data_IF_471665687115
#
_entry.id   IF_471665687115
#
_cell.length_a   1.000
_cell.length_b   1.000
_cell.length_c   1.000
_cell.angle_alpha   90.00
_cell.angle_beta   90.00
_cell.angle_gamma   90.00
#
_symmetry.space_group_name_H-M   'P 1'
#
loop_
_entity.id
_entity.type
_entity.pdbx_description
1 polymer ?
#
# COMPACT_ATOMS: atom_id res chain seq x y z
N UNK A 1 12.87 23.79 -13.01
CA UNK A 1 12.36 23.63 -12.90
C UNK A 1 12.59 22.28 -11.44
N UNK A 2 13.66 21.84 -11.21
CA UNK A 2 13.97 20.89 -10.51
C UNK A 2 14.45 21.70 -8.65
N UNK A 3 15.09 23.21 -9.13
CA UNK A 3 15.12 24.45 -7.93
C UNK A 3 13.84 24.41 -6.54
N UNK A 4 12.91 23.98 -6.68
CA UNK A 4 11.59 24.07 -5.98
C UNK A 4 11.55 22.97 -5.24
N UNK A 5 11.97 21.47 -5.97
CA UNK A 5 11.69 20.26 -4.76
C UNK A 5 12.48 20.33 -3.79
N UNK A 6 13.69 21.19 -3.58
CA UNK A 6 14.61 20.85 -2.21
C UNK A 6 14.60 22.33 -1.49
N UNK A 7 13.35 22.64 -1.33
CA UNK A 7 12.47 23.64 -0.58
C UNK A 7 11.44 22.93 0.39
N UNK A 8 11.54 21.95 0.54
CA UNK A 8 10.82 21.68 1.71
C UNK A 8 11.35 21.83 3.02
N UNK A 9 10.08 22.49 3.73
CA UNK A 9 10.83 22.43 5.22
C UNK A 9 10.92 20.53 6.49
N UNK A 10 11.56 21.37 6.89
CA UNK A 10 12.27 19.84 7.88
C UNK A 10 11.08 18.75 8.06
N UNK A 11 10.07 19.71 8.70
CA UNK A 11 8.65 19.06 8.90
C UNK A 11 8.00 18.31 7.78
N UNK A 12 7.83 18.43 6.48
CA UNK A 12 7.18 18.37 5.02
C UNK A 12 8.19 17.26 4.62
N UNK A 13 9.70 16.92 5.01
CA UNK A 13 10.52 15.97 4.49
C UNK A 13 10.11 14.85 5.70
N UNK A 14 9.95 14.75 6.97
CA UNK A 14 9.13 14.36 8.01
C UNK A 14 8.26 13.64 7.51
N UNK A 15 7.21 14.37 6.99
CA UNK A 15 5.82 13.47 6.64
C UNK A 15 6.17 12.83 5.01
N UNK A 16 7.02 13.29 4.38
CA UNK A 16 7.18 12.45 3.02
C UNK A 16 7.63 11.00 3.83
N UNK A 17 8.51 11.22 4.75
CA UNK A 17 9.23 9.96 5.51
C UNK A 17 8.20 9.14 5.64
N UNK A 18 7.28 9.66 6.75
CA UNK A 18 6.82 8.76 7.59
C UNK A 18 5.65 7.82 6.66
N UNK A 19 4.83 9.10 5.43
CA UNK A 19 4.58 8.43 4.35
C UNK A 19 5.04 6.86 3.67
N UNK A 20 6.50 7.46 3.13
CA UNK A 20 7.24 6.45 2.96
C UNK A 20 7.41 4.69 3.59
N UNK A 21 7.43 4.89 4.59
CA UNK A 21 7.53 4.50 5.84
C UNK A 21 6.46 3.33 6.09
N UNK A 22 4.72 3.96 6.14
CA UNK A 22 3.66 3.28 5.86
C UNK A 22 3.35 2.46 5.11
N UNK A 23 4.22 3.27 3.46
CA UNK A 23 3.94 2.08 2.48
C UNK A 23 4.38 0.97 2.74
N UNK A 24 5.88 0.83 2.88
CA UNK A 24 6.95 -0.26 3.45
C UNK A 24 6.25 -0.99 3.93
N UNK A 25 5.43 -0.98 5.42
CA UNK A 25 4.74 -1.78 6.37
C UNK A 25 3.67 -1.86 5.39
N UNK A 26 2.62 -1.36 4.46
CA UNK A 26 2.07 -2.11 3.66
C UNK A 26 2.32 -3.29 3.11
N UNK A 27 3.29 -2.59 2.13
CA UNK A 27 4.21 -4.28 1.38
C UNK A 27 4.52 -4.75 1.87
N UNK A 28 5.10 -4.73 3.22
CA UNK A 28 6.17 -6.24 4.39
C UNK A 28 4.28 -7.16 4.38
N UNK A 29 3.11 -6.41 4.57
CA UNK A 29 2.29 -7.34 5.00
C UNK A 29 1.36 -7.83 3.86
N UNK A 30 1.61 -7.25 2.40
CA UNK A 30 1.58 -8.14 1.48
C UNK A 30 2.29 -9.33 0.48
N UNK A 31 3.51 -8.87 0.81
CA UNK A 31 4.56 -10.06 0.99
C UNK A 31 4.35 -11.04 1.61
N UNK A 32 4.23 -10.98 3.03
CA UNK A 32 3.88 -11.84 4.12
C UNK A 32 2.59 -12.89 3.27
N UNK A 33 1.63 -12.23 2.77
CA UNK A 33 0.20 -12.59 2.62
C UNK A 33 0.66 -13.34 0.95
N UNK A 34 1.43 -12.90 0.27
CA UNK A 34 1.75 -13.85 -1.03
C UNK A 34 2.41 -14.87 -0.40
N UNK A 35 3.59 -14.42 0.56
CA UNK A 35 4.34 -16.04 1.00
C UNK A 35 3.40 -17.09 1.21
N UNK A 36 2.41 -16.55 1.97
CA UNK A 36 1.22 -17.31 3.21
C UNK A 36 0.08 -18.09 1.95
N UNK A 37 -0.16 -16.99 1.14
CA UNK A 37 -0.87 -18.04 -0.43
C UNK A 37 -0.24 -19.19 -0.76
N UNK A 38 1.42 -18.96 -1.29
CA UNK A 38 1.97 -20.20 -1.59
C UNK A 38 2.09 -21.21 -0.77
N UNK A 39 1.71 -21.20 0.12
CA UNK A 39 1.63 -22.81 1.18
C UNK A 39 0.05 -23.06 1.41
N UNK A 40 -0.27 -22.94 0.47
CA UNK A 40 -1.31 -23.57 0.19
C UNK A 40 -1.69 -24.60 -0.68
N UNK A 41 -1.88 -25.93 0.12
CA UNK A 41 -1.18 -27.02 -0.79
C UNK A 41 -2.65 -28.37 -0.72
N UNK A 42 -2.50 -29.16 -1.61
CA UNK A 42 -3.24 -30.51 -1.33
C UNK A 42 -2.91 -31.52 0.00
N UNK A 43 -1.88 -31.23 0.26
CA UNK A 43 -1.50 -33.02 0.83
C UNK A 43 -2.30 -33.15 2.29
N UNK A 44 -2.61 -31.52 2.68
CA UNK A 44 -3.28 -31.20 4.12
C UNK A 44 -3.82 -30.59 4.30
N UNK A 45 -5.58 -30.56 3.97
CA UNK A 45 -6.55 -29.87 4.17
C UNK A 45 -6.57 -29.34 5.15
N UNK A 46 -6.67 -29.48 6.50
CA UNK A 46 -6.60 -28.70 7.74
C UNK A 46 -5.32 -27.71 7.50
N UNK A 47 -4.21 -28.10 7.01
CA UNK A 47 -3.12 -26.48 7.40
C UNK A 47 -3.83 -25.87 6.35
N UNK A 48 -3.87 -26.21 4.87
CA UNK A 48 -4.32 -25.53 3.59
C UNK A 48 -5.69 -24.57 4.03
N UNK A 49 -6.79 -24.91 4.47
CA UNK A 49 -7.72 -23.71 5.43
C UNK A 49 -7.07 -22.73 6.29
N UNK A 50 -6.43 -23.66 7.15
CA UNK A 50 -5.75 -22.34 7.84
C UNK A 50 -4.54 -21.29 7.24
N UNK A 51 -4.09 -21.70 6.28
CA UNK A 51 -3.30 -20.91 5.33
C UNK A 51 -4.35 -20.20 5.19
N UNK A 52 -4.57 -20.50 4.40
CA UNK A 52 -6.05 -19.81 3.60
C UNK A 52 -6.88 -18.28 4.08
N UNK A 53 -6.84 -18.96 5.97
CA UNK A 53 -7.59 -17.92 6.88
C UNK A 53 -6.42 -16.82 6.95
N UNK A 54 -5.07 -17.40 7.33
CA UNK A 54 -4.15 -16.03 7.74
C UNK A 54 -3.96 -15.18 6.50
N UNK A 55 -3.92 -15.75 4.99
CA UNK A 55 -3.83 -15.33 3.90
C UNK A 55 -5.06 -13.87 3.51
N UNK A 56 -6.02 -14.72 3.74
CA UNK A 56 -7.03 -13.44 3.93
C UNK A 56 -7.27 -12.43 4.77
N UNK A 57 -6.76 -12.74 6.35
CA UNK A 57 -6.82 -11.78 6.99
C UNK A 57 -5.50 -10.91 6.88
N UNK A 58 -4.39 -11.45 5.93
CA UNK A 58 -2.97 -10.39 6.23
C UNK A 58 -3.38 -9.35 4.60
N UNK A 59 -4.50 -10.03 3.97
CA UNK A 59 -4.82 -9.35 2.79
C UNK A 59 -6.05 -8.13 3.32
N UNK A 60 -6.82 -7.94 4.08
CA UNK A 60 -7.77 -7.79 4.68
C UNK A 60 -7.21 -6.35 5.20
N UNK A 61 -5.89 -6.98 5.92
CA UNK A 61 -5.27 -5.96 6.95
C UNK A 61 -4.39 -4.98 6.33
N UNK A 62 -3.64 -5.40 5.47
CA UNK A 62 -2.90 -5.05 4.24
C UNK A 62 -3.46 -3.73 3.66
N UNK A 63 -5.09 -4.05 3.15
CA UNK A 63 -5.50 -3.62 2.14
C UNK A 63 -6.24 -2.15 2.99
N UNK A 64 -6.82 -2.29 4.79
CA UNK A 64 -7.19 -1.54 5.45
C UNK A 64 -5.79 -0.58 5.53
N UNK A 65 -4.62 -1.31 6.01
CA UNK A 65 -3.76 -0.06 5.98
C UNK A 65 -3.66 0.34 4.52
N UNK A 66 -3.39 0.10 4.14
CA UNK A 66 -3.20 1.07 2.71
C UNK A 66 -4.00 2.39 2.10
N UNK A 67 -5.41 1.88 2.81
CA UNK A 67 -6.40 3.35 2.56
C UNK A 67 -6.55 3.68 3.19
N UNK A 68 -5.86 3.82 4.78
CA UNK A 68 -5.51 4.58 5.31
C UNK A 68 -4.22 5.33 5.50
N UNK A 69 -3.67 4.94 4.96
CA UNK A 69 -2.10 5.93 4.11
C UNK A 69 -2.63 6.43 3.28
N UNK A 70 -3.33 6.30 2.46
CA UNK A 70 -4.10 6.74 0.99
C UNK A 70 -4.96 7.92 1.87
N UNK A 71 -5.65 7.78 2.78
CA UNK A 71 -6.56 8.98 2.88
C UNK A 71 -5.70 9.85 3.78
N UNK A 72 -4.73 9.90 4.22
CA UNK A 72 -3.72 10.37 5.43
C UNK A 72 -3.34 11.31 4.20
N UNK A 73 -2.60 10.82 3.39
CA UNK A 73 -1.98 11.42 2.20
C UNK A 73 -3.03 12.64 1.67
N UNK A 74 -3.84 11.77 1.48
CA UNK A 74 -4.90 13.00 0.74
C UNK A 74 -5.25 13.84 1.60
N UNK A 75 -5.33 13.76 2.92
CA UNK A 75 -5.73 15.13 4.05
C UNK A 75 -4.04 16.13 3.69
N UNK A 76 -3.17 15.52 3.74
CA UNK A 76 -1.85 16.29 3.89
C UNK A 76 -2.06 16.90 2.16
N UNK A 77 -1.61 16.40 1.65
CA UNK A 77 -1.65 16.66 0.43
C UNK A 77 -2.67 18.23 -0.33
N UNK A 78 -4.38 18.25 0.43
CA UNK A 78 -5.25 18.92 0.00
C UNK A 78 -4.76 20.39 0.79
N UNK A 79 -4.09 20.37 2.24
CA UNK A 79 -2.92 21.20 2.89
C UNK A 79 -2.20 21.94 2.57
N UNK A 80 -1.21 21.03 1.91
CA UNK A 80 -0.32 21.82 1.02
C UNK A 80 -0.80 22.65 -0.07
N UNK A 81 -1.92 22.29 -0.84
CA UNK A 81 -2.30 23.55 -1.72
C UNK A 81 -1.83 23.07 -3.28
N UNK A 82 -1.40 21.66 -3.22
CA UNK A 82 -1.50 20.88 -4.54
C UNK A 82 -2.62 20.83 -5.65
N UNK A 83 -2.65 21.38 -6.55
CA UNK A 83 -3.70 21.61 -7.97
C UNK A 83 -4.66 20.50 -8.10
N UNK A 84 -5.59 19.81 -7.96
CA UNK A 84 -6.34 18.90 -8.31
C UNK A 84 -5.88 17.67 -9.77
N UNK A 85 -4.95 18.12 -10.64
CA UNK A 85 -4.48 17.43 -11.69
C UNK A 85 -3.10 16.45 -10.75
N UNK A 86 -2.10 16.94 -10.01
CA UNK A 86 -1.42 16.46 -8.74
C UNK A 86 -2.08 15.08 -8.34
N UNK A 87 -3.07 15.54 -7.38
CA UNK A 87 -3.63 15.10 -7.00
C UNK A 87 -4.77 13.73 -7.63
N UNK A 88 -5.02 13.72 -8.99
CA UNK A 88 -5.47 12.95 -10.01
C UNK A 88 -4.14 11.82 -10.21
N UNK A 89 -3.43 12.29 -10.47
CA UNK A 89 -1.85 11.72 -10.79
C UNK A 89 -1.36 10.12 -10.11
N UNK A 90 -1.40 11.17 -8.71
CA UNK A 90 -0.94 10.31 -7.43
C UNK A 90 -1.88 9.16 -7.22
N UNK A 91 -2.96 9.62 -7.05
CA UNK A 91 -5.12 8.64 -7.29
C UNK A 91 -4.16 7.75 -7.93
N UNK A 92 -3.81 8.11 -10.02
CA UNK A 92 -4.07 6.99 -10.23
C UNK A 92 -2.28 6.02 -10.15
N UNK A 93 -1.45 6.75 -10.24
CA UNK A 93 -0.41 5.47 -9.84
C UNK A 93 -0.39 4.86 -8.63
N UNK A 94 -1.68 5.39 -7.18
CA UNK A 94 -2.09 4.59 -6.40
C UNK A 94 -2.69 3.36 -6.51
N UNK A 95 -3.39 3.50 -7.57
CA UNK A 95 -4.89 2.86 -8.10
C UNK A 95 -4.36 1.88 -8.65
N UNK A 96 -3.34 2.00 -9.70
CA UNK A 96 -2.73 0.90 -10.37
C UNK A 96 -1.60 0.22 -9.76
N UNK A 97 -1.02 1.03 -8.43
CA UNK A 97 0.03 -0.22 -7.61
C UNK A 97 -1.39 -0.98 -7.05
N UNK A 98 -2.10 -0.57 -6.34
CA UNK A 98 -3.45 -1.47 -5.86
C UNK A 98 -4.02 -2.82 -6.82
N UNK A 99 -4.18 -2.27 -7.95
CA UNK A 99 -4.62 -2.78 -9.01
C UNK A 99 -3.67 -4.04 -9.64
N UNK A 100 -2.55 -3.75 -9.81
CA UNK A 100 -1.59 -4.51 -10.29
C UNK A 100 -1.28 -5.60 -8.87
N UNK A 101 -1.32 -4.63 -7.49
CA UNK A 101 -1.04 -6.12 -6.69
C UNK A 101 -2.55 -6.96 -6.45
N UNK A 102 -3.46 -6.61 -6.34
CA UNK A 102 -4.78 -7.77 -6.82
C UNK A 102 -4.54 -8.43 -8.09
N UNK A 103 -4.02 -7.84 -8.98
CA UNK A 103 -4.23 -8.95 -10.15
C UNK A 103 -2.38 -9.98 -9.78
N UNK A 104 -1.74 -9.44 -9.46
CA UNK A 104 -0.66 -10.32 -8.86
C UNK A 104 -1.24 -11.25 -8.03
N UNK A 105 -1.88 -11.39 -6.88
CA UNK A 105 -3.02 -12.03 -6.39
C UNK A 105 -3.79 -13.17 -7.23
N UNK A 106 -4.32 -12.79 -8.09
CA UNK A 106 -5.32 -13.37 -8.26
C UNK A 106 -5.22 -14.07 -9.69
N UNK A 107 -4.07 -13.69 -10.73
CA UNK A 107 -3.80 -14.28 -11.50
C UNK A 107 -2.63 -15.20 -11.49
N UNK A 108 -1.95 -15.63 -10.35
CA UNK A 108 -0.87 -16.91 -9.69
C UNK A 108 -1.94 -18.37 -9.49
#
# INVERSE_FOLDING_TARGET
MFNKFFQLSDDQIKDLFDHFRNIGICSAIFAASDWQYSQIGPLNLGLSIFNAFIFSLLVAVGGMLLLIVLAQAFRKFQAYGLKDFNLKLIYGVYSLSIVSLIISIFVH
#
